data_IF_093257384123
#
_entry.id   IF_093257384123
#
_cell.length_a   1.000
_cell.length_b   1.000
_cell.length_c   1.000
_cell.angle_alpha   90.00
_cell.angle_beta   90.00
_cell.angle_gamma   90.00
#
_symmetry.space_group_name_H-M   'P 1'
#
loop_
_entity.id
_entity.type
_entity.pdbx_description
1 polymer ?
#
# COMPACT_ATOMS: atom_id res chain seq x y z
N UNK A 1 10.51 0.50 6.93
CA UNK A 1 10.57 0.35 5.22
C UNK A 1 11.07 1.97 5.37
N UNK A 2 10.54 2.48 4.87
CA UNK A 2 10.82 4.51 4.42
C UNK A 2 12.05 4.94 5.01
N UNK A 3 12.25 4.52 6.55
CA UNK A 3 13.67 4.99 6.83
C UNK A 3 15.33 4.61 5.74
N UNK A 4 14.75 3.27 5.73
CA UNK A 4 15.97 2.53 4.94
C UNK A 4 16.00 2.78 3.44
N UNK A 5 15.24 3.42 2.88
CA UNK A 5 14.65 3.84 1.64
C UNK A 5 15.68 4.09 0.88
N UNK A 6 17.00 4.21 0.25
CA UNK A 6 17.98 5.08 -0.17
C UNK A 6 17.73 6.09 -1.12
N UNK A 7 16.92 5.23 -1.82
CA UNK A 7 16.27 5.96 -3.37
C UNK A 7 14.98 5.64 -3.25
N UNK A 8 13.84 5.91 -4.05
CA UNK A 8 12.25 5.74 -4.02
C UNK A 8 11.00 6.58 -3.42
N UNK A 9 9.87 6.37 -3.74
CA UNK A 9 8.72 6.30 -3.31
C UNK A 9 8.37 5.49 -2.61
N UNK A 10 7.02 6.08 -1.76
CA UNK A 10 6.13 5.03 -1.27
C UNK A 10 5.31 5.69 -1.28
N UNK A 11 3.72 5.20 -1.19
CA UNK A 11 2.62 5.69 -1.95
C UNK A 11 1.68 4.30 -0.76
N UNK A 12 1.19 5.28 0.20
CA UNK A 12 0.02 4.59 0.98
C UNK A 12 -1.08 4.78 0.36
N UNK A 13 -2.04 4.15 1.08
CA UNK A 13 -3.61 4.56 0.65
C UNK A 13 -4.13 4.05 1.69
N UNK A 14 -5.04 4.66 2.62
CA UNK A 14 -5.62 4.94 3.80
C UNK A 14 -7.30 5.07 3.36
N UNK A 15 -8.05 4.62 3.85
CA UNK A 15 -9.99 4.54 3.87
C UNK A 15 -10.14 5.71 4.65
N UNK A 16 -9.20 5.72 6.17
CA UNK A 16 -9.79 6.90 7.40
C UNK A 16 -8.92 7.86 7.32
N UNK A 17 -9.84 9.13 6.98
CA UNK A 17 -9.18 10.70 6.77
C UNK A 17 -8.60 10.69 8.64
N UNK A 18 -8.82 10.36 9.42
CA UNK A 18 -8.78 10.33 10.56
C UNK A 18 -6.60 9.74 10.95
N UNK A 19 -6.90 8.32 10.23
CA UNK A 19 -5.82 7.31 10.77
C UNK A 19 -4.73 8.15 9.20
N UNK A 20 -4.99 8.79 8.49
CA UNK A 20 -4.49 9.64 7.32
C UNK A 20 -3.76 10.67 7.70
N UNK A 21 -4.26 11.36 8.85
CA UNK A 21 -4.04 12.64 9.28
C UNK A 21 -2.74 12.27 10.33
N UNK A 22 -3.31 11.27 11.28
CA UNK A 22 -1.90 10.58 12.66
C UNK A 22 -0.89 10.24 11.65
N UNK A 23 -1.10 9.49 10.58
CA UNK A 23 0.16 8.84 9.68
C UNK A 23 0.80 9.96 9.00
N UNK A 24 0.32 11.26 8.82
CA UNK A 24 0.89 12.53 8.20
C UNK A 24 1.78 13.12 9.01
N UNK A 25 1.38 13.02 10.11
CA UNK A 25 2.21 13.97 11.69
C UNK A 25 2.82 12.85 12.07
N UNK A 26 2.98 11.74 12.08
CA UNK A 26 4.22 10.80 12.22
C UNK A 26 5.04 11.10 11.20
N UNK A 27 5.02 10.85 10.26
CA UNK A 27 6.02 11.14 8.23
C UNK A 27 6.45 12.32 8.54
N UNK A 28 5.81 13.55 9.32
CA UNK A 28 6.53 14.79 9.74
C UNK A 28 7.31 14.68 10.72
N UNK A 29 6.84 14.43 11.49
CA UNK A 29 8.01 14.12 12.71
C UNK A 29 9.48 13.53 12.69
N UNK A 30 9.18 12.44 11.77
CA UNK A 30 10.25 11.80 11.69
C UNK A 30 10.55 12.30 10.23
N UNK A 31 10.69 13.20 9.81
CA UNK A 31 11.44 13.81 8.64
C UNK A 31 10.86 13.35 6.95
N UNK A 32 9.97 12.34 6.60
CA UNK A 32 10.31 11.23 5.75
C UNK A 32 8.85 11.60 4.45
N UNK A 33 7.93 12.81 4.79
CA UNK A 33 7.29 13.58 3.89
C UNK A 33 7.47 14.12 2.41
N UNK A 34 9.51 13.55 2.06
CA UNK A 34 10.04 13.58 0.68
C UNK A 34 9.73 12.60 0.13
N UNK A 35 8.99 11.46 0.96
CA UNK A 35 9.69 9.75 0.46
C UNK A 35 8.49 9.65 0.64
N UNK A 36 7.72 9.79 1.09
CA UNK A 36 5.85 9.19 1.32
C UNK A 36 4.86 10.34 1.07
N UNK A 37 3.67 9.67 0.21
CA UNK A 37 2.75 10.02 -0.02
C UNK A 37 1.65 9.04 0.16
N UNK A 38 0.33 9.92 0.78
CA UNK A 38 -0.51 9.32 1.84
C UNK A 38 -2.14 9.87 0.74
N UNK A 39 -2.38 8.72 0.02
CA UNK A 39 -3.63 9.21 -0.77
C UNK A 39 -4.83 8.15 0.11
N UNK A 40 -6.17 9.04 0.46
CA UNK A 40 -6.42 9.03 0.96
C UNK A 40 -8.27 8.78 -0.01
N UNK A 41 -8.70 7.35 0.61
CA UNK A 41 -9.96 6.73 -0.29
C UNK A 41 -9.59 5.21 0.00
N UNK A 42 -10.90 4.71 -0.44
CA UNK A 42 -11.28 3.50 -0.63
C UNK A 42 -10.09 2.97 -1.91
N UNK A 43 -9.43 1.56 -1.58
CA UNK A 43 -8.63 1.50 -2.16
C UNK A 43 -8.97 0.74 -3.46
N UNK A 44 -10.31 0.29 -3.77
CA UNK A 44 -10.78 -0.13 -4.80
C UNK A 44 -11.25 0.43 -6.18
N UNK A 45 -10.86 2.03 -5.37
CA UNK A 45 -11.28 3.20 -6.10
C UNK A 45 -10.15 4.04 -7.12
N UNK A 46 -9.40 3.71 -5.61
CA UNK A 46 -7.82 4.33 -5.79
C UNK A 46 -6.80 3.53 -6.68
N UNK A 47 -6.57 2.41 -6.39
CA UNK A 47 -5.90 1.64 -7.52
C UNK A 47 -6.12 2.16 -9.13
N UNK A 48 -7.48 1.52 -9.58
CA UNK A 48 -7.46 2.05 -10.93
C UNK A 48 -6.72 3.44 -11.33
N UNK A 49 -6.68 4.15 -10.53
CA UNK A 49 -6.37 5.80 -11.54
C UNK A 49 -5.03 5.72 -10.81
N UNK A 50 -3.83 4.86 -10.43
CA UNK A 50 -2.76 4.51 -10.00
C UNK A 50 -2.23 4.38 -11.51
N UNK A 51 -1.35 5.78 -11.76
CA UNK A 51 -0.31 5.42 -13.57
C UNK A 51 0.86 4.90 -13.01
N UNK A 52 1.08 4.96 -11.57
CA UNK A 52 2.52 4.76 -11.54
C UNK A 52 2.90 2.79 -11.51
N UNK A 53 4.24 2.33 -11.88
CA UNK A 53 4.35 1.18 -11.11
C UNK A 53 5.32 0.53 -9.98
N UNK A 54 5.06 -0.45 -9.77
CA UNK A 54 5.63 -0.85 -7.98
C UNK A 54 6.42 -1.59 -8.02
N UNK A 55 7.84 -1.44 -7.60
CA UNK A 55 8.75 -3.21 -7.41
C UNK A 55 8.91 -3.70 -6.36
N UNK A 56 7.95 -3.31 -5.55
CA UNK A 56 7.26 -3.90 -4.18
C UNK A 56 6.15 -3.30 -3.74
N UNK A 57 4.89 -4.14 -3.67
CA UNK A 57 3.59 -3.79 -2.73
C UNK A 57 3.78 -4.94 -1.32
N UNK A 58 2.96 -4.10 -0.49
CA UNK A 58 2.82 -4.58 0.76
C UNK A 58 1.02 -4.46 0.94
N UNK A 59 0.68 -5.85 1.25
CA UNK A 59 -0.79 -6.08 1.31
C UNK A 59 -1.09 -6.02 2.97
N UNK A 60 -1.66 -4.96 3.47
CA UNK A 60 -2.31 -5.10 4.84
C UNK A 60 -3.98 -4.66 4.79
N UNK A 61 -4.14 -5.10 3.94
CA UNK A 61 -6.18 -4.36 3.96
C UNK A 61 -6.70 -5.77 4.53
N UNK A 62 -7.89 -5.76 4.24
CA UNK A 62 -9.15 -6.53 4.80
C UNK A 62 -8.22 -8.47 3.92
N UNK A 63 -8.73 -9.14 4.28
CA UNK A 63 -7.96 -10.17 4.30
C UNK A 63 -8.51 -11.10 2.58
N UNK A 64 -10.13 -10.66 2.64
CA UNK A 64 -11.04 -10.91 1.76
C UNK A 64 -11.06 -10.61 0.19
N UNK A 65 -10.27 -8.91 0.69
CA UNK A 65 -9.65 -8.33 -0.82
C UNK A 65 -8.80 -8.46 -0.80
N UNK A 66 -7.77 -9.50 -0.67
CA UNK A 66 -6.41 -9.06 -1.32
C UNK A 66 -6.18 -9.57 -2.37
N UNK A 67 -7.09 -10.55 -2.74
CA UNK A 67 -6.69 -10.98 -4.55
C UNK A 67 -7.78 -10.28 -5.34
N UNK A 68 -9.01 -9.48 -4.50
CA UNK A 68 -9.29 -8.37 -5.38
C UNK A 68 -8.34 -6.80 -5.93
N UNK A 69 -7.91 -6.34 -4.86
CA UNK A 69 -6.88 -5.56 -4.43
C UNK A 69 -5.99 -6.09 -5.71
N UNK A 70 -5.28 -6.74 -5.77
CA UNK A 70 -3.75 -7.86 -6.69
C UNK A 70 -4.55 -7.61 -8.22
N UNK A 71 -5.50 -8.37 -8.38
CA UNK A 71 -6.29 -8.10 -9.81
C UNK A 71 -6.13 -6.64 -9.97
N UNK A 72 -6.84 -5.37 -9.30
CA UNK A 72 -6.84 -4.55 -9.65
C UNK A 72 -5.66 -3.62 -10.07
N UNK A 73 -4.27 -3.90 -9.44
CA UNK A 73 -2.91 -3.12 -9.66
C UNK A 73 -2.02 -4.33 -10.08
N UNK A 74 -2.69 -5.40 -10.54
CA UNK A 74 -1.51 -6.08 -11.76
C UNK A 74 -1.21 -5.35 -12.67
N UNK A 75 -1.96 -4.40 -13.37
CA UNK A 75 -0.84 -3.51 -14.50
C UNK A 75 -0.32 -2.88 -13.89
N UNK A 76 0.00 -1.95 -12.68
CA UNK A 76 0.67 -1.01 -12.16
C UNK A 76 2.14 -1.93 -11.58
N UNK A 77 2.58 -3.39 -11.61
CA UNK A 77 3.71 -4.10 -11.50
C UNK A 77 4.48 -4.33 -12.68
N UNK A 78 6.17 -4.56 -12.27
CA UNK A 78 7.08 -4.67 -13.20
C UNK A 78 7.01 -6.06 -13.13
N UNK A 79 7.61 -7.05 -14.39
CA UNK A 79 8.38 -8.17 -13.98
C UNK A 79 9.03 -8.29 -12.92
N UNK A 80 9.28 -9.04 -12.13
CA UNK A 80 9.81 -9.38 -10.71
C UNK A 80 9.65 -8.70 -9.48
N UNK A 81 8.88 -7.69 -9.79
CA UNK A 81 7.84 -7.03 -8.63
C UNK A 81 7.71 -8.10 -7.54
N UNK A 82 8.01 -7.31 -6.36
CA UNK A 82 7.82 -8.52 -5.08
C UNK A 82 6.08 -7.85 -4.30
N UNK A 83 5.34 -9.16 -3.96
CA UNK A 83 4.45 -8.63 -3.39
C UNK A 83 4.79 -9.59 -1.61
N UNK A 84 3.99 -8.64 -0.70
CA UNK A 84 3.84 -9.09 0.49
C UNK A 84 2.64 -9.33 1.20
N UNK A 85 2.60 -10.23 1.78
CA UNK A 85 1.12 -10.21 2.05
C UNK A 85 0.38 -10.56 3.91
N UNK A 86 0.36 -9.51 4.79
CA UNK A 86 0.53 -10.03 6.07
C UNK A 86 -0.77 -10.46 6.54
N UNK A 87 0.07 -11.22 7.45
CA UNK A 87 -1.03 -12.16 8.14
C UNK A 87 -1.73 -13.43 7.59
N UNK A 88 -1.48 -13.84 6.73
CA UNK A 88 -2.10 -15.27 5.38
C UNK A 88 -1.88 -16.10 6.60
N UNK A 89 -0.91 -16.52 7.31
CA UNK A 89 -1.95 -17.77 8.01
C UNK A 89 -3.44 -17.87 9.13
N UNK A 90 -3.16 -16.80 9.74
CA UNK A 90 -4.04 -17.04 10.70
C UNK A 90 -5.62 -16.90 10.39
N UNK A 91 -5.74 -16.90 8.59
CA UNK A 91 -6.81 -16.74 8.17
C UNK A 91 -6.62 -17.75 6.88
N UNK A 92 -6.40 -18.89 6.61
CA UNK A 92 -6.27 -19.56 5.89
C UNK A 92 -7.68 -20.17 5.34
N UNK A 93 -8.60 -20.23 5.35
CA UNK A 93 -10.01 -20.27 5.06
C UNK A 93 -10.94 -18.98 4.16
N UNK A 94 -10.29 -17.72 4.69
CA UNK A 94 -10.18 -16.45 3.95
C UNK A 94 -9.31 -15.85 2.68
N UNK A 95 -8.31 -16.06 2.37
CA UNK A 95 -7.74 -16.11 1.35
C UNK A 95 -8.24 -17.15 -0.15
N UNK A 96 -8.89 -17.19 -0.72
CA UNK A 96 -8.86 -18.13 -1.72
C UNK A 96 -9.25 -17.31 -3.35
#
# INVERSE_FOLDING_TARGET
>A
MAQHLRKGKITCIEISEENAGIARKNIKDAGLEHKIEILVGDAEKVLPELKQKFDLVFLDTEKEDYIKHLKLFEKNLFKGSVIIADNVKKFKHKVK
#
